data_IF_346592127357
#
_entry.id   IF_346592127357
#
_cell.length_a   1.000
_cell.length_b   1.000
_cell.length_c   1.000
_cell.angle_alpha   90.00
_cell.angle_beta   90.00
_cell.angle_gamma   90.00
#
_symmetry.space_group_name_H-M   'P 1'
#
loop_
_entity.id
_entity.type
_entity.pdbx_description
1 polymer ?
#
# COMPACT_ATOMS: atom_id res chain seq x y z
N UNK A 1 -3.21 19.72 9.50
CA UNK A 1 -4.32 18.01 10.28
C UNK A 1 -4.75 18.17 10.26
N UNK A 2 -6.48 18.77 10.31
CA UNK A 2 -7.73 18.40 10.97
C UNK A 2 -8.72 18.31 9.33
N UNK A 3 -7.71 19.16 8.00
CA UNK A 3 -8.14 19.03 6.31
C UNK A 3 -7.88 17.57 5.97
N UNK A 4 -6.75 17.68 6.27
CA UNK A 4 -6.15 16.06 5.63
C UNK A 4 -6.74 14.84 6.48
N UNK A 5 -7.27 14.93 7.72
CA UNK A 5 -8.52 14.17 8.30
C UNK A 5 -9.20 13.48 7.38
N UNK A 6 -10.13 14.65 7.50
CA UNK A 6 -11.66 15.01 6.72
C UNK A 6 -11.67 14.26 5.41
N UNK A 7 -10.23 14.51 4.50
CA UNK A 7 -9.99 14.11 3.01
C UNK A 7 -9.85 12.50 3.34
N UNK A 8 -9.47 11.74 4.23
CA UNK A 8 -8.98 11.04 4.53
C UNK A 8 -10.30 9.94 4.41
N UNK A 9 -11.24 10.13 5.51
CA UNK A 9 -12.50 10.18 5.77
C UNK A 9 -13.40 9.81 4.61
N UNK A 10 -13.35 11.14 3.77
CA UNK A 10 -14.20 10.91 2.90
C UNK A 10 -13.39 9.95 1.81
N UNK A 11 -12.16 9.59 1.30
CA UNK A 11 -11.58 8.22 0.72
C UNK A 11 -12.25 7.12 1.21
N UNK A 12 -12.07 7.29 2.62
CA UNK A 12 -12.42 5.62 3.35
C UNK A 12 -14.00 5.50 3.50
N UNK A 13 -14.73 6.36 3.58
CA UNK A 13 -16.27 6.45 2.49
C UNK A 13 -16.45 6.06 2.02
N UNK A 14 -15.51 6.74 0.50
CA UNK A 14 -16.15 6.62 -0.64
C UNK A 14 -15.30 4.77 -0.91
N UNK A 15 -14.04 4.44 -0.52
CA UNK A 15 -14.11 2.92 -0.44
C UNK A 15 -15.03 1.75 0.57
N UNK A 16 -15.62 2.11 1.05
CA UNK A 16 -16.45 1.58 2.20
C UNK A 16 -17.85 1.25 1.57
N UNK A 17 -18.24 2.24 1.25
CA UNK A 17 -19.82 2.38 0.09
C UNK A 17 -19.04 1.16 -1.28
N UNK A 18 -17.85 1.02 -1.86
CA UNK A 18 -17.66 0.00 -2.48
C UNK A 18 -17.90 -1.74 -1.68
N UNK A 19 -18.02 -1.34 -0.89
CA UNK A 19 -17.98 -2.83 -0.03
C UNK A 19 -18.79 -3.38 -0.31
N UNK A 20 -18.95 -5.39 -0.06
CA UNK A 20 -17.97 -6.11 -0.37
C UNK A 20 -16.99 -5.77 -1.74
N UNK A 21 -15.61 -6.17 -1.44
CA UNK A 21 -15.23 -5.73 -2.58
C UNK A 21 -14.48 -7.31 -3.29
N UNK A 22 -14.50 -7.28 -4.61
CA UNK A 22 -14.81 -8.40 -5.46
C UNK A 22 -13.72 -9.14 -5.24
N UNK A 23 -13.47 -10.48 -4.65
CA UNK A 23 -12.82 -11.07 -4.30
C UNK A 23 -11.32 -11.40 -4.66
N UNK A 24 -11.47 -11.60 -5.95
CA UNK A 24 -9.86 -11.46 -6.96
C UNK A 24 -8.86 -10.43 -6.73
N UNK A 25 -10.36 -9.30 -7.02
CA UNK A 25 -9.47 -8.06 -6.66
C UNK A 25 -9.16 -7.54 -5.19
N UNK A 26 -9.50 -8.15 -4.15
CA UNK A 26 -9.33 -7.90 -2.84
C UNK A 26 -7.82 -9.08 -2.66
N UNK A 27 -8.07 -10.57 -3.15
CA UNK A 27 -6.57 -11.05 -3.11
C UNK A 27 -5.24 -10.88 -4.02
N UNK A 28 -5.72 -9.85 -5.30
CA UNK A 28 -4.38 -9.08 -5.71
C UNK A 28 -3.77 -8.08 -5.23
N UNK A 29 -4.80 -6.88 -4.70
CA UNK A 29 -4.25 -6.22 -3.86
C UNK A 29 -3.70 -6.46 -2.46
N UNK A 30 -3.87 -8.09 -1.69
CA UNK A 30 -3.43 -8.42 -0.49
C UNK A 30 -1.84 -9.19 -1.04
N UNK A 31 -1.69 -9.73 -2.26
CA UNK A 31 -0.82 -9.78 -2.49
C UNK A 31 0.77 -8.79 -3.00
N UNK A 32 0.15 -7.74 -3.49
CA UNK A 32 0.75 -6.74 -3.88
C UNK A 32 1.01 -5.44 -2.60
N UNK A 33 -0.05 -5.41 -1.64
CA UNK A 33 0.56 -4.62 -0.48
C UNK A 33 1.71 -5.89 0.22
N UNK A 34 1.36 -6.94 0.38
CA UNK A 34 2.15 -8.34 1.04
C UNK A 34 3.91 -7.73 0.77
N UNK A 35 3.85 -7.87 -0.60
CA UNK A 35 5.57 -7.60 -1.15
C UNK A 35 5.65 -6.40 -0.92
N UNK A 36 4.83 -5.21 -1.57
CA UNK A 36 5.58 -3.87 -1.32
C UNK A 36 5.75 -3.57 0.16
N UNK A 37 4.83 -3.83 1.26
CA UNK A 37 4.88 -3.07 2.42
C UNK A 37 6.57 -4.33 3.25
N UNK A 38 6.71 -5.69 2.69
CA UNK A 38 7.99 -6.20 3.15
C UNK A 38 8.98 -5.55 2.20
N UNK A 39 9.22 -5.18 1.34
CA UNK A 39 10.10 -4.56 0.45
C UNK A 39 10.81 -3.20 1.46
N UNK A 40 9.28 -2.24 1.81
CA UNK A 40 9.71 -0.75 2.32
C UNK A 40 10.04 -0.57 3.68
N UNK A 41 9.12 -1.87 3.94
CA UNK A 41 9.83 -2.05 5.62
C UNK A 41 11.17 -2.38 5.72
N UNK A 42 11.67 -3.16 5.12
CA UNK A 42 12.83 -4.27 5.56
C UNK A 42 14.23 -2.70 5.01
N UNK A 43 13.70 -2.48 3.48
CA UNK A 43 14.87 -1.80 2.93
C UNK A 43 14.85 -0.25 4.03
N UNK A 44 13.82 0.19 5.17
CA UNK A 44 13.75 1.30 6.06
C UNK A 44 14.94 1.04 6.50
N UNK A 45 15.07 -0.40 7.36
CA UNK A 45 16.19 -0.88 8.62
C UNK A 45 17.56 -1.05 7.71
N UNK A 46 17.33 -1.15 6.62
CA UNK A 46 18.62 -1.25 5.93
C UNK A 46 19.05 -2.55 4.90
N UNK A 47 18.13 -2.97 4.76
CA UNK A 47 17.93 -4.71 3.65
C UNK A 47 18.08 -3.73 2.41
N UNK A 48 18.94 -4.79 1.69
CA UNK A 48 19.59 -4.40 0.49
C UNK A 48 18.66 -4.73 -1.07
N UNK A 49 17.88 -5.79 -0.37
CA UNK A 49 16.57 -6.25 -1.67
C UNK A 49 16.06 -5.30 -2.17
N UNK A 50 16.04 -5.98 -3.63
CA UNK A 50 15.20 -5.21 -4.46
C UNK A 50 13.71 -5.49 -4.07
N UNK A 51 12.51 -4.84 -4.86
CA UNK A 51 11.19 -5.09 -4.79
C UNK A 51 11.18 -6.42 -5.61
N UNK A 52 11.86 -6.64 -6.78
CA UNK A 52 12.12 -7.82 -7.60
C UNK A 52 12.52 -8.88 -6.81
N UNK A 53 13.61 -8.93 -6.13
CA UNK A 53 14.41 -9.70 -5.16
C UNK A 53 13.00 -10.55 -3.93
N UNK A 54 12.77 -9.40 -3.25
CA UNK A 54 11.71 -9.25 -2.19
C UNK A 54 10.19 -10.33 -2.68
N UNK A 55 9.92 -10.43 -4.25
CA UNK A 55 8.62 -10.96 -5.04
C UNK A 55 9.15 -12.16 -5.05
N UNK A 56 10.50 -12.43 -5.75
CA UNK A 56 11.11 -14.06 -6.03
C UNK A 56 11.42 -14.60 -4.43
N UNK A 57 11.63 -14.25 -3.21
CA UNK A 57 11.46 -14.70 -1.99
C UNK A 57 10.50 -15.55 -1.86
N UNK A 58 9.73 -14.20 -1.39
CA UNK A 58 8.71 -14.17 -0.73
C UNK A 58 7.16 -15.27 -1.42
N UNK A 59 7.18 -15.35 -2.62
CA UNK A 59 6.15 -15.75 -3.96
C UNK A 59 6.73 -16.87 -3.99
N UNK A 60 7.95 -17.44 -4.80
CA UNK A 60 8.60 -18.41 -5.09
C UNK A 60 9.54 -19.63 -4.39
N UNK A 61 9.51 -19.01 -3.31
CA UNK A 61 11.09 -18.91 -2.25
C UNK A 61 12.42 -19.20 -2.91
N UNK A 62 12.53 -18.57 -3.44
CA UNK A 62 13.68 -18.48 -4.68
C UNK A 62 14.96 -17.73 -3.53
N UNK A 63 16.28 -18.37 -3.88
CA UNK A 63 17.31 -17.03 -3.19
C UNK A 63 17.87 -16.46 -4.17
N UNK A 64 18.45 -15.30 -3.77
CA UNK A 64 18.43 -14.39 -4.69
C UNK A 64 20.26 -14.18 -4.45
N UNK A 65 21.46 -14.08 -5.68
CA UNK A 65 22.76 -14.15 -5.48
C UNK A 65 23.42 -12.90 -4.93
N UNK A 66 24.13 -12.59 -4.05
CA UNK A 66 24.90 -11.44 -3.46
C UNK A 66 24.14 -10.97 -2.73
N UNK A 67 23.24 -11.26 -1.56
CA UNK A 67 22.28 -11.31 -0.65
C UNK A 67 22.66 -11.75 0.67
N UNK A 68 22.71 -11.87 1.66
CA UNK A 68 22.88 -12.27 2.91
C UNK A 68 21.84 -13.56 3.55
N UNK A 69 21.90 -14.19 4.10
CA UNK A 69 20.53 -15.75 4.33
C UNK A 69 19.90 -14.53 5.27
N UNK A 70 20.24 -13.37 6.54
CA UNK A 70 19.53 -12.86 7.14
C UNK A 70 18.61 -11.64 6.17
N UNK A 71 19.15 -11.07 5.52
CA UNK A 71 18.50 -10.53 4.33
C UNK A 71 16.61 -11.08 3.42
N UNK A 72 16.99 -12.06 3.36
CA UNK A 72 16.17 -13.42 2.72
C UNK A 72 15.17 -14.28 4.20
N UNK A 73 16.27 -14.22 4.88
CA UNK A 73 15.06 -14.27 6.67
C UNK A 73 14.24 -12.77 6.61
N UNK A 74 15.03 -12.08 6.86
CA UNK A 74 14.02 -10.81 7.13
C UNK A 74 12.87 -10.48 6.40
N UNK A 75 12.86 -10.43 4.85
CA UNK A 75 11.77 -10.56 4.19
C UNK A 75 10.63 -12.26 4.27
N UNK A 76 11.40 -13.00 4.47
CA UNK A 76 10.51 -14.41 4.41
C UNK A 76 9.85 -13.62 6.54
N UNK A 77 10.32 -13.46 7.21
CA UNK A 77 9.83 -13.18 8.17
C UNK A 77 8.84 -12.17 8.24
N UNK A 78 8.75 -11.12 7.72
CA UNK A 78 8.47 -9.88 7.73
C UNK A 78 7.17 -10.29 6.98
N UNK A 79 6.87 -10.90 5.76
CA UNK A 79 5.86 -10.83 5.37
C UNK A 79 5.02 -12.07 5.92
N UNK A 80 5.49 -13.34 6.49
CA UNK A 80 4.48 -14.24 7.30
C UNK A 80 3.80 -13.16 8.48
N UNK A 81 4.80 -11.96 8.86
CA UNK A 81 4.45 -11.37 10.28
C UNK A 81 3.22 -11.02 9.54
N UNK A 82 2.95 -9.87 8.53
CA UNK A 82 1.76 -9.28 7.85
C UNK A 82 0.63 -9.91 7.28
N UNK A 83 1.04 -11.42 7.05
CA UNK A 83 0.05 -11.92 6.64
C UNK A 83 -0.95 -12.66 8.40
N UNK A 84 -0.04 -12.80 8.96
CA UNK A 84 -0.68 -13.25 10.78
C UNK A 84 -1.13 -11.86 10.86
N UNK A 85 -0.70 -10.36 10.90
CA UNK A 85 -1.43 -9.25 11.02
C UNK A 85 -2.93 -9.66 10.87
N UNK A 86 -2.72 -9.89 9.27
CA UNK A 86 -3.80 -9.64 8.82
C UNK A 86 -5.61 -10.51 9.23
N UNK A 87 -4.98 -11.79 10.15
CA UNK A 87 -5.63 -12.77 10.91
C UNK A 87 -6.07 -12.00 12.09
N UNK A 88 -5.71 -11.55 12.43
CA UNK A 88 -6.01 -10.74 13.84
C UNK A 88 -7.12 -8.99 13.49
N UNK A 89 -6.84 -9.26 12.56
CA UNK A 89 -7.93 -7.63 11.60
C UNK A 89 -9.30 -7.68 12.44
N UNK A 90 -10.07 -9.05 12.74
CA UNK A 90 -11.18 -9.12 13.06
C UNK A 90 -11.55 -8.88 15.22
N UNK A 91 -10.33 -9.10 15.08
CA UNK A 91 -10.20 -8.76 16.95
C UNK A 91 -9.78 -6.85 17.18
N UNK A 92 -11.01 -6.86 18.37
CA UNK A 92 -11.11 -5.50 18.76
C UNK A 92 -9.86 -4.63 19.27
N UNK A 93 -9.50 -3.47 19.18
CA UNK A 93 -8.39 -3.09 19.29
C UNK A 93 -8.28 -3.36 20.92
N UNK A 94 -9.45 -3.34 21.70
CA UNK A 94 -9.38 -3.79 22.88
C UNK A 94 -8.82 -4.99 23.50
N UNK A 95 -8.81 -6.14 22.70
CA UNK A 95 -8.28 -7.43 23.00
C UNK A 95 -7.15 -7.52 22.31
N UNK A 96 -6.52 -6.38 22.30
CA UNK A 96 -5.02 -6.59 21.78
C UNK A 96 -3.80 -6.82 23.08
N UNK A 97 -3.55 -7.90 23.10
CA UNK A 97 -2.64 -7.53 24.36
C UNK A 97 -0.95 -7.53 24.36
N UNK A 98 -0.25 -7.49 25.23
CA UNK A 98 0.96 -7.39 25.25
C UNK A 98 1.77 -8.92 24.31
N UNK A 99 1.02 -10.06 24.67
CA UNK A 99 1.48 -10.86 23.93
C UNK A 99 1.71 -11.06 22.73
N UNK A 100 0.42 -10.61 21.94
CA UNK A 100 -0.02 -10.60 20.49
C UNK A 100 1.52 -9.79 20.34
N UNK A 101 1.98 -8.63 21.08
CA UNK A 101 2.93 -7.86 20.29
C UNK A 101 4.18 -8.45 20.74
N UNK A 102 4.49 -8.62 21.43
CA UNK A 102 5.27 -10.11 21.54
C UNK A 102 5.27 -11.04 20.71
N UNK A 103 4.41 -11.65 20.53
CA UNK A 103 5.07 -12.57 19.21
C UNK A 103 4.80 -12.24 17.95
N UNK A 104 4.55 -10.87 17.27
CA UNK A 104 4.67 -9.68 16.51
C UNK A 104 5.69 -10.26 16.48
N UNK A 105 6.83 -9.23 17.61
CA UNK A 105 8.04 -9.18 17.25
C UNK A 105 8.96 -10.62 17.36
N UNK A 106 8.22 -12.02 17.98
CA UNK A 106 8.53 -13.32 17.98
C UNK A 106 8.81 -13.70 16.21
N UNK A 107 7.94 -13.44 15.60
CA UNK A 107 7.79 -14.17 14.05
C UNK A 107 8.75 -12.58 12.98
N UNK A 108 8.90 -11.80 13.65
CA UNK A 108 10.39 -11.20 13.02
C UNK A 108 11.71 -11.40 13.36
N UNK A 109 11.91 -11.87 14.24
CA UNK A 109 13.56 -12.45 14.41
C UNK A 109 13.39 -13.39 14.34
N UNK A 110 12.45 -14.44 14.08
CA UNK A 110 12.91 -15.88 14.01
C UNK A 110 13.53 -16.38 12.79
N UNK A 111 14.78 -17.29 13.80
CA UNK A 111 15.64 -17.47 12.87
C UNK A 111 16.79 -17.01 12.69
N UNK A 112 16.79 -15.49 13.23
CA UNK A 112 17.85 -14.10 12.77
C UNK A 112 18.58 -14.20 14.72
N UNK A 113 17.28 -13.95 15.25
CA UNK A 113 18.03 -13.55 16.95
C UNK A 113 16.99 -14.29 17.54
N UNK A 114 16.85 -15.75 17.56
CA UNK A 114 15.91 -16.50 18.51
C UNK A 114 15.90 -16.15 20.08
N UNK A 115 17.65 -15.55 20.56
CA UNK A 115 17.50 -15.11 21.97
C UNK A 115 16.51 -14.41 22.73
N UNK A 116 16.63 -13.18 21.70
CA UNK A 116 16.00 -12.06 21.56
C UNK A 116 14.44 -12.04 21.18
N UNK A 117 14.22 -13.12 20.52
CA UNK A 117 12.69 -13.07 19.41
C UNK A 117 11.86 -13.31 20.48
N UNK A 118 10.57 -11.82 20.59
CA UNK A 118 9.42 -11.72 21.57
C UNK A 118 9.72 -11.73 23.09
N UNK A 119 11.11 -11.19 23.19
CA UNK A 119 11.26 -10.66 24.80
C UNK A 119 12.15 -9.06 24.96
N UNK A 120 11.72 -8.62 25.60
CA UNK A 120 12.43 -7.06 25.90
C UNK A 120 13.32 -7.35 26.28
N UNK A 121 14.11 -5.91 25.73
CA UNK A 121 15.95 -6.26 25.96
C UNK A 121 16.01 -5.76 27.44
N UNK A 122 17.02 -6.39 28.12
CA UNK A 122 17.81 -6.41 28.92
C UNK A 122 18.56 -5.27 29.13
N UNK A 123 19.16 -4.82 28.04
CA UNK A 123 20.16 -4.21 28.24
C UNK A 123 20.30 -2.76 27.00
N UNK A 124 20.58 -1.76 27.80
CA UNK A 124 20.43 -0.26 26.87
C UNK A 124 20.66 -0.09 25.62
N UNK A 125 20.00 0.75 25.01
CA UNK A 125 20.14 0.26 23.76
C UNK A 125 20.04 1.83 22.85
N UNK A 126 20.93 1.80 21.93
CA UNK A 126 21.04 3.42 21.23
C UNK A 126 20.76 3.04 19.57
N UNK A 127 20.38 3.74 18.97
CA UNK A 127 20.04 3.87 17.39
C UNK A 127 21.20 4.93 16.81
N UNK A 128 21.87 4.35 16.32
CA UNK A 128 23.24 4.83 15.28
C UNK A 128 22.80 6.00 14.11
N UNK A 129 23.15 7.19 14.87
CA UNK A 129 23.37 7.95 14.04
C UNK A 129 21.92 9.26 14.84
N UNK A 130 21.43 8.64 15.57
CA UNK A 130 19.93 9.63 16.46
C UNK A 130 20.89 9.96 17.56
N UNK A 131 19.97 11.13 18.28
CA UNK A 131 20.02 11.82 19.42
C UNK A 131 19.54 11.44 20.35
N UNK A 132 18.16 10.64 19.89
CA UNK A 132 17.31 10.17 21.31
C UNK A 132 17.91 9.54 21.99
N UNK A 133 17.39 9.18 23.46
CA UNK A 133 17.94 8.22 24.22
C UNK A 133 16.97 7.70 24.63
N UNK A 134 16.63 6.32 24.70
CA UNK A 134 15.68 5.48 24.99
C UNK A 134 15.68 5.14 26.32
N UNK A 135 14.61 4.89 27.11
CA UNK A 135 14.53 4.24 27.79
C UNK A 135 15.36 3.44 28.67
N UNK A 136 15.38 3.43 29.99
CA UNK A 136 16.28 2.20 31.01
C UNK A 136 15.69 1.01 30.46
N UNK A 137 16.35 0.02 30.41
CA UNK A 137 15.83 -1.61 29.89
C UNK A 137 14.59 -1.82 31.54
N UNK A 138 15.20 -1.36 32.38
CA UNK A 138 14.07 -1.83 33.86
C UNK A 138 12.57 -0.84 33.61
N UNK A 139 13.07 0.14 32.86
CA UNK A 139 11.55 0.62 32.79
C UNK A 139 10.63 0.47 31.77
N UNK A 140 11.30 -0.80 30.74
CA UNK A 140 10.51 -1.05 29.75
C UNK A 140 8.80 -1.83 30.26
N UNK A 141 8.94 -2.66 30.95
CA UNK A 141 7.65 -3.76 30.80
C UNK A 141 6.83 -2.76 31.79
N UNK A 142 6.76 -1.71 32.82
CA UNK A 142 5.70 -0.87 33.20
C UNK A 142 5.62 0.49 32.13
N UNK A 143 6.53 0.94 31.19
CA UNK A 143 5.82 1.51 29.60
C UNK A 143 5.53 0.64 29.11
N UNK A 144 5.45 -0.71 28.62
CA UNK A 144 4.62 -1.14 27.88
C UNK A 144 3.11 -1.71 28.60
N UNK A 145 2.91 -1.84 30.04
CA UNK A 145 1.67 -2.14 30.58
C UNK A 145 1.15 -0.63 30.75
N UNK A 146 1.67 0.64 30.57
CA UNK A 146 0.91 2.12 30.15
C UNK A 146 0.82 2.33 29.24
N UNK A 147 1.45 1.51 28.03
CA UNK A 147 1.09 1.35 26.37
C UNK A 147 -0.26 1.08 26.49
N UNK A 148 -0.05 -0.66 26.85
CA UNK A 148 -1.30 -1.25 25.98
C UNK A 148 -2.47 -0.83 27.09
N UNK A 149 -2.28 0.11 28.47
CA UNK A 149 -3.98 0.15 28.55
C UNK A 149 -4.18 1.89 27.91
N UNK A 150 -3.24 2.55 27.56
CA UNK A 150 -3.75 3.80 26.71
C UNK A 150 -3.81 3.32 25.53
N UNK A 151 -3.85 2.08 24.74
CA UNK A 151 -3.96 1.68 23.31
C UNK A 151 -5.30 0.73 23.95
N UNK A 152 -6.03 0.51 24.51
CA UNK A 152 -7.08 0.12 25.04
C UNK A 152 -8.12 1.10 25.37
N UNK A 153 -7.76 2.02 26.12
CA UNK A 153 -8.54 3.54 26.54
C UNK A 153 -8.90 4.32 25.58
N UNK A 154 -7.68 4.37 24.48
CA UNK A 154 -8.02 5.30 23.34
C UNK A 154 -8.97 6.02 22.40
N UNK A 155 -9.53 7.20 22.78
CA UNK A 155 -10.65 7.58 22.10
C UNK A 155 -10.34 8.64 21.07
N UNK A 156 -10.78 8.63 19.57
CA UNK A 156 -10.60 9.87 19.08
C UNK A 156 -10.57 9.35 17.72
N UNK A 157 -9.83 9.31 16.61
CA UNK A 157 -9.84 9.47 15.39
C UNK A 157 -8.77 8.12 15.28
N UNK A 158 -9.18 7.21 14.95
CA UNK A 158 -8.55 5.66 14.26
C UNK A 158 -6.87 6.02 13.50
N UNK A 159 -6.94 6.62 12.68
CA UNK A 159 -5.60 6.63 12.57
C UNK A 159 -4.95 7.88 13.23
N UNK A 160 -5.34 8.92 13.70
CA UNK A 160 -4.28 9.19 14.96
C UNK A 160 -3.78 7.78 16.09
N UNK A 161 -5.16 7.29 16.48
CA UNK A 161 -4.45 6.10 17.17
C UNK A 161 -3.36 5.64 16.71
N UNK A 162 -3.59 4.59 15.50
CA UNK A 162 -2.52 4.09 14.64
C UNK A 162 -1.08 4.50 15.03
N UNK A 163 -1.06 6.07 14.18
CA UNK A 163 0.28 6.78 14.08
C UNK A 163 0.76 6.94 15.62
N UNK A 164 -0.12 6.97 16.55
CA UNK A 164 0.44 7.33 18.24
C UNK A 164 1.04 5.93 18.51
N UNK A 165 0.09 4.94 18.36
CA UNK A 165 0.52 3.72 18.37
C UNK A 165 2.59 3.45 17.96
N UNK A 166 2.12 3.62 16.96
CA UNK A 166 3.83 3.47 16.10
C UNK A 166 4.50 4.10 16.71
N UNK A 167 4.38 5.74 16.97
CA UNK A 167 5.45 6.96 17.88
C UNK A 167 5.34 6.05 18.93
N UNK A 168 4.80 5.72 19.81
CA UNK A 168 5.02 4.92 20.99
C UNK A 168 5.54 4.20 21.01
N UNK A 169 5.63 2.84 20.68
CA UNK A 169 6.07 1.53 20.13
C UNK A 169 7.91 2.22 19.87
N UNK A 170 7.98 2.77 18.99
CA UNK A 170 9.44 3.03 18.94
C UNK A 170 10.02 3.99 19.39
N UNK A 171 9.62 5.01 20.51
CA UNK A 171 10.10 5.76 21.51
C UNK A 171 10.21 5.03 22.74
N UNK A 172 9.27 4.20 23.03
CA UNK A 172 9.34 2.84 24.61
C UNK A 172 10.85 2.06 23.92
N UNK A 173 10.99 1.49 22.69
CA UNK A 173 12.45 0.81 22.17
C UNK A 173 12.18 -0.57 22.77
N UNK A 174 11.06 -1.01 23.09
CA UNK A 174 10.89 -2.24 23.95
C UNK A 174 12.17 -3.49 23.61
N UNK A 175 12.78 -3.46 22.40
CA UNK A 175 13.26 -4.95 21.68
C UNK A 175 14.88 -4.33 21.90
N UNK A 176 16.20 -5.14 21.29
CA UNK A 176 17.27 -5.04 21.63
C UNK A 176 17.35 -4.59 19.35
N UNK A 177 16.16 -5.45 18.89
CA UNK A 177 16.25 -5.35 16.63
C UNK A 177 14.92 -5.70 17.03
N UNK A 178 14.29 -4.89 15.66
CA UNK A 178 12.94 -4.94 15.14
C UNK A 178 12.12 -4.19 15.61
N UNK A 179 12.02 -3.16 16.68
CA UNK A 179 11.06 -1.99 16.98
C UNK A 179 10.37 -1.34 15.78
N UNK A 180 11.46 -1.13 14.48
CA UNK A 180 10.94 -0.27 13.35
C UNK A 180 9.75 -1.17 12.84
N UNK A 181 10.52 -2.26 12.12
CA UNK A 181 9.24 -3.46 11.77
C UNK A 181 8.00 -3.81 12.32
N UNK A 182 8.03 -3.89 13.90
CA UNK A 182 7.31 -4.69 14.87
C UNK A 182 6.00 -2.73 15.09
N UNK A 183 6.69 -1.93 14.87
CA UNK A 183 5.69 -0.82 15.05
C UNK A 183 4.90 -0.49 14.15
N UNK A 184 5.56 -0.81 12.85
CA UNK A 184 4.84 -0.77 11.51
C UNK A 184 4.00 -1.56 11.24
N UNK A 185 3.76 -2.70 11.57
CA UNK A 185 2.96 -3.86 11.45
C UNK A 185 1.58 -3.70 12.80
N UNK A 186 2.27 -3.34 13.90
CA UNK A 186 1.07 -3.02 15.05
C UNK A 186 0.64 -1.58 13.83
N UNK A 187 0.79 -0.38 13.39
CA UNK A 187 -0.11 0.12 13.11
C UNK A 187 -0.93 -0.18 12.10
N UNK A 188 -0.36 -0.81 11.04
CA UNK A 188 -1.22 -1.40 9.93
C UNK A 188 -2.01 -2.38 10.16
N UNK A 189 -2.07 -3.07 11.10
CA UNK A 189 -3.11 -4.33 12.65
C UNK A 189 -4.38 -3.16 12.39
N UNK A 190 -3.54 -1.88 13.39
CA UNK A 190 -4.85 -0.81 13.75
C UNK A 190 -6.01 -0.24 12.55
N UNK A 191 -4.72 0.14 11.41
CA UNK A 191 -5.21 0.83 10.29
C UNK A 191 -6.74 -0.60 9.66
N UNK A 192 -6.23 -2.06 9.59
CA UNK A 192 -6.98 -2.86 9.04
C UNK A 192 -8.42 -3.10 9.75
N UNK A 193 -7.61 -3.29 11.38
CA UNK A 193 -8.81 -2.54 12.10
C UNK A 193 -10.13 -2.23 12.14
N UNK A 194 -9.68 -0.60 11.65
CA UNK A 194 -10.14 0.67 11.31
C UNK A 194 -11.18 0.51 9.97
N UNK A 195 -10.48 -0.59 9.32
CA UNK A 195 -11.74 -0.88 7.73
C UNK A 195 -10.52 0.45 7.32
N UNK A 196 -9.37 0.70 7.08
CA UNK A 196 -8.22 1.68 5.95
C UNK A 196 -7.60 0.29 5.51
N UNK A 197 -6.86 0.19 4.38
CA UNK A 197 -5.72 -0.47 3.90
C UNK A 197 -4.36 0.01 4.77
N UNK A 198 -3.66 -1.10 4.72
CA UNK A 198 -2.30 -0.56 5.43
C UNK A 198 -1.62 0.69 4.79
N UNK A 199 -0.95 0.90 5.74
CA UNK A 199 -0.52 2.47 5.35
C UNK A 199 1.24 2.15 4.52
N UNK A 200 1.86 2.07 3.73
CA UNK A 200 3.08 1.80 2.91
C UNK A 200 3.81 3.41 3.13
N UNK A 201 5.14 2.73 4.14
CA UNK A 201 5.85 4.17 4.76
C UNK A 201 6.90 3.87 2.92
N UNK A 202 7.25 4.54 2.11
CA UNK A 202 8.61 4.37 0.99
C UNK A 202 9.83 4.20 1.67
N UNK A 203 10.59 3.53 0.87
CA UNK A 203 11.90 3.85 1.14
C UNK A 203 12.63 5.10 1.13
N UNK A 204 11.99 6.07 -0.37
CA UNK A 204 12.58 7.34 -0.61
C UNK A 204 12.33 8.27 0.87
N UNK A 205 11.08 7.87 1.46
CA UNK A 205 10.58 8.83 2.78
C UNK A 205 11.70 8.52 3.98
N UNK A 206 12.33 7.82 3.83
CA UNK A 206 13.18 7.08 5.50
C UNK A 206 13.69 7.89 5.80
N UNK A 207 14.46 9.19 5.09
CA UNK A 207 15.15 10.34 6.06
C UNK A 207 14.08 10.85 6.94
N UNK A 208 13.03 11.25 5.73
CA UNK A 208 11.76 12.34 6.28
C UNK A 208 11.69 11.51 7.71
N UNK A 209 10.90 10.07 6.68
CA UNK A 209 10.74 9.40 8.58
C UNK A 209 11.39 9.56 9.70
N UNK A 210 12.39 8.78 9.80
CA UNK A 210 13.54 9.14 10.88
C UNK A 210 13.62 10.65 11.31
N UNK A 211 13.90 11.70 11.08
CA UNK A 211 14.15 12.71 10.88
C UNK A 211 12.79 13.10 11.90
N UNK A 212 11.78 12.93 11.04
CA UNK A 212 10.13 13.19 12.34
C UNK A 212 10.03 12.51 13.38
N UNK A 213 10.46 11.33 13.64
CA UNK A 213 10.38 10.76 14.99
C UNK A 213 11.20 10.92 16.25
N UNK A 214 12.52 11.49 15.36
CA UNK A 214 13.69 11.85 16.30
C UNK A 214 13.03 12.94 17.05
N UNK A 215 12.24 14.37 15.77
CA UNK A 215 12.06 15.40 16.21
C UNK A 215 10.93 15.33 17.47
N UNK A 216 9.81 14.35 17.48
CA UNK A 216 9.21 14.41 18.37
C UNK A 216 9.54 13.10 19.55
N UNK A 217 10.66 13.08 19.33
CA UNK A 217 11.34 11.95 20.19
C UNK A 217 12.53 12.65 21.65
N UNK A 218 12.56 14.22 20.83
CA UNK A 218 13.19 15.17 21.16
C UNK A 218 12.25 16.42 21.95
N UNK A 219 11.04 15.88 22.01
CA UNK A 219 9.84 17.28 22.76
C UNK A 219 9.85 18.00 21.41
N UNK A 220 9.92 17.94 20.02
CA UNK A 220 9.77 18.76 19.46
C UNK A 220 7.76 18.39 18.27
N UNK A 221 7.41 19.44 17.66
CA UNK A 221 6.11 19.29 17.40
C UNK A 221 5.99 18.15 16.57
N UNK A 222 4.87 17.01 16.54
CA UNK A 222 4.62 15.79 15.95
C UNK A 222 4.20 16.28 14.64
N UNK A 223 4.06 17.11 13.88
CA UNK A 223 3.30 17.65 12.61
C UNK A 223 3.70 17.00 11.49
N UNK A 224 5.00 16.90 11.41
CA UNK A 224 5.71 16.50 9.98
C UNK A 224 5.58 14.46 10.04
N UNK A 225 5.33 14.44 11.32
CA UNK A 225 5.24 12.65 11.26
C UNK A 225 3.84 12.42 11.23
N UNK A 226 3.22 13.17 11.93
CA UNK A 226 1.63 12.83 11.29
C UNK A 226 1.10 13.66 9.50
N UNK A 227 1.89 14.46 9.04
CA UNK A 227 1.69 14.54 7.69
C UNK A 227 2.12 13.19 6.89
N UNK A 228 3.55 12.83 7.01
CA UNK A 228 4.32 11.69 6.59
C UNK A 228 2.89 10.46 6.66
N UNK A 229 2.65 9.91 8.24
CA UNK A 229 1.71 8.85 7.98
C UNK A 229 0.25 8.84 7.41
N UNK A 230 -0.47 10.63 7.94
CA UNK A 230 -1.69 10.32 6.76
C UNK A 230 -0.99 10.36 5.38
N UNK A 231 -0.25 10.87 4.54
CA UNK A 231 0.43 11.02 3.05
C UNK A 231 0.66 9.27 2.99
N UNK A 232 1.24 8.58 3.57
CA UNK A 232 1.13 6.70 3.94
C UNK A 232 -0.10 6.12 3.55
N UNK A 233 -0.70 6.43 3.91
CA UNK A 233 -2.58 6.19 4.14
C UNK A 233 -3.07 6.78 3.12
N UNK A 234 -3.28 7.90 2.53
CA UNK A 234 -3.41 8.35 1.90
C UNK A 234 -2.87 8.07 0.46
N UNK A 235 -2.41 7.37 -0.05
CA UNK A 235 -1.39 6.50 -0.85
C UNK A 235 -2.07 5.02 -1.45
N UNK A 236 -1.84 4.40 0.17
CA UNK A 236 -2.79 3.25 0.28
C UNK A 236 -4.30 3.01 -0.41
N UNK A 237 -5.26 4.06 0.44
CA UNK A 237 -6.48 4.32 -0.50
C UNK A 237 -6.34 5.10 -1.81
N UNK A 238 -5.58 5.39 -2.45
CA UNK A 238 -5.73 6.01 -3.67
C UNK A 238 -5.16 4.52 -4.60
N UNK A 239 -4.59 3.92 -4.25
CA UNK A 239 -4.23 2.55 -4.78
C UNK A 239 -5.17 1.61 -4.56
N UNK A 240 -6.22 1.45 -3.51
CA UNK A 240 -8.10 0.62 -3.35
C UNK A 240 -8.37 1.11 -4.51
N UNK A 241 -8.84 2.42 -4.88
CA UNK A 241 -10.18 3.15 -4.97
C UNK A 241 -9.70 2.57 -7.01
N UNK A 242 -8.51 3.40 -6.90
CA UNK A 242 -8.32 3.18 -8.40
C UNK A 242 -8.52 1.93 -9.08
N UNK A 243 -7.89 1.03 -8.12
CA UNK A 243 -7.99 -0.64 -8.62
C UNK A 243 -9.57 -0.85 -8.80
N UNK A 244 -10.42 -0.61 -7.97
CA UNK A 244 -11.91 -0.19 -7.79
C UNK A 244 -12.95 0.02 -9.06
N UNK A 245 -12.13 1.46 -9.32
CA UNK A 245 -12.62 2.32 -9.96
C UNK A 245 -12.22 1.81 -11.89
N UNK A 246 -11.14 1.42 -11.85
CA UNK A 246 -11.18 0.43 -13.21
C UNK A 246 -11.53 -0.89 -13.28
N UNK A 247 -12.04 -1.51 -12.00
CA UNK A 247 -12.28 -2.89 -12.21
C UNK A 247 -13.99 -2.56 -12.66
N UNK A 248 -15.23 -1.75 -12.14
CA UNK A 248 -16.16 -0.85 -12.51
C UNK A 248 -15.97 -0.52 -13.39
N UNK A 249 -14.88 -0.33 -14.33
CA UNK A 249 -15.12 1.19 -15.50
C UNK A 249 -15.00 -0.33 -16.38
N UNK A 250 -14.33 -1.39 -16.33
CA UNK A 250 -14.38 -3.08 -16.78
C UNK A 250 -14.95 -3.62 -17.22
N UNK A 251 -16.08 -3.63 -16.05
CA UNK A 251 -17.06 -4.55 -15.77
C UNK A 251 -18.05 -4.17 -16.54
N UNK A 252 -18.15 -2.12 -16.27
CA UNK A 252 -18.86 -1.85 -17.26
C UNK A 252 -19.07 -1.72 -18.76
N UNK A 253 -17.57 -1.95 -19.16
CA UNK A 253 -17.51 -2.01 -20.71
C UNK A 253 -17.84 -3.21 -21.15
N UNK A 254 -17.48 -4.43 -20.17
CA UNK A 254 -17.49 -5.73 -20.60
C UNK A 254 -19.75 -6.26 -20.93
N UNK A 255 -20.18 -5.51 -19.97
CA UNK A 255 -21.21 -5.68 -20.18
C UNK A 255 -22.21 -4.71 -21.28
N UNK A 256 -21.22 -3.62 -22.13
CA UNK A 256 -22.08 -3.14 -23.02
C UNK A 256 -21.98 -3.93 -23.92
N UNK A 257 -22.67 -4.07 -25.23
CA UNK A 257 -23.08 -4.93 -26.41
C UNK A 257 -21.71 -4.24 -27.43
N UNK A 258 -20.88 -5.05 -27.62
CA UNK A 258 -19.57 -4.44 -28.83
C UNK A 258 -20.73 -3.67 -29.90
N UNK A 259 -19.93 -2.57 -30.19
CA UNK A 259 -20.42 -2.16 -31.64
C UNK A 259 -19.72 -2.78 -33.01
N UNK A 260 -20.52 -3.16 -33.39
CA UNK A 260 -20.22 -3.32 -35.12
C UNK A 260 -19.11 -2.12 -35.71
N UNK A 261 -18.27 -2.11 -36.42
CA UNK A 261 -17.88 -1.08 -36.90
C UNK A 261 -18.76 0.12 -38.17
N UNK A 262 -19.83 -0.17 -38.24
CA UNK A 262 -20.86 0.78 -38.89
C UNK A 262 -21.60 1.22 -37.44
N UNK A 263 -21.93 0.51 -36.52
CA UNK A 263 -22.55 0.91 -35.61
C UNK A 263 -22.40 2.30 -34.32
N UNK A 264 -20.06 1.94 -34.72
CA UNK A 264 -19.60 2.79 -33.69
C UNK A 264 -19.40 4.36 -34.98
N UNK A 265 -19.63 3.80 -36.31
CA UNK A 265 -19.62 4.99 -37.23
C UNK A 265 -20.41 6.02 -37.05
N UNK A 266 -21.57 5.18 -37.02
CA UNK A 266 -22.71 6.45 -36.67
C UNK A 266 -22.79 6.71 -35.44
N UNK A 267 -22.11 5.92 -34.34
CA UNK A 267 -22.32 6.78 -32.90
C UNK A 267 -21.36 8.05 -32.91
N UNK A 268 -20.30 7.79 -33.90
CA UNK A 268 -19.44 9.21 -33.55
C UNK A 268 -19.20 10.26 -34.51
N UNK A 269 -20.27 9.96 -35.40
CA UNK A 269 -20.38 10.96 -36.82
C UNK A 269 -19.15 10.80 -37.70
N UNK A 270 -18.96 9.80 -37.63
CA UNK A 270 -17.62 8.92 -38.55
C UNK A 270 -17.99 8.16 -39.65
N UNK A 271 -17.72 8.40 -41.02
CA UNK A 271 -17.51 7.09 -41.65
C UNK A 271 -16.59 6.31 -41.64
N UNK A 272 -17.40 4.43 -41.70
CA UNK A 272 -16.76 3.41 -41.88
C UNK A 272 -14.94 3.63 -42.38
N UNK A 273 -15.41 3.80 -43.47
CA UNK A 273 -13.59 3.93 -43.79
C UNK A 273 -12.83 4.52 -42.81
N UNK A 274 -13.28 5.74 -42.53
CA UNK A 274 -12.27 6.40 -41.48
C UNK A 274 -12.05 5.01 -39.89
N UNK A 275 -13.14 4.84 -39.70
CA UNK A 275 -12.57 3.94 -38.58
C UNK A 275 -12.05 2.95 -39.09
N UNK A 276 -12.46 2.47 -40.19
CA UNK A 276 -11.38 1.30 -40.30
C UNK A 276 -9.90 1.66 -40.64
N UNK A 277 -9.72 2.87 -41.38
CA UNK A 277 -8.86 3.35 -41.37
C UNK A 277 -7.58 3.53 -39.94
N UNK A 278 -8.33 4.40 -39.05
CA UNK A 278 -7.91 4.47 -37.70
C UNK A 278 -6.98 3.29 -37.06
N UNK A 279 -8.15 2.33 -37.16
CA UNK A 279 -8.40 0.56 -36.58
C UNK A 279 -6.67 0.31 -37.60
N UNK A 280 -6.52 0.40 -38.70
CA UNK A 280 -5.08 -0.19 -39.64
C UNK A 280 -3.91 0.64 -39.00
N UNK A 281 -4.44 1.80 -38.71
CA UNK A 281 -3.27 2.75 -38.32
C UNK A 281 -2.72 2.38 -36.43
N UNK A 282 -3.36 2.03 -36.43
CA UNK A 282 -3.54 1.57 -34.23
C UNK A 282 -3.65 1.92 -33.71
N UNK A 283 -4.92 3.47 -34.20
CA UNK A 283 -5.29 4.08 -32.80
C UNK A 283 -6.49 4.28 -32.64
N UNK A 284 -7.28 2.75 -33.28
CA UNK A 284 -8.49 1.88 -32.27
C UNK A 284 -8.24 0.73 -32.07
N UNK A 285 -8.65 -0.24 -30.86
CA UNK A 285 -8.51 -1.88 -31.04
C UNK A 285 -9.74 -2.10 -31.51
N UNK A 286 -9.68 -3.44 -31.94
CA UNK A 286 -10.81 -4.69 -31.95
C UNK A 286 -10.47 -5.71 -30.64
N UNK A 287 -11.96 -5.26 -30.05
CA UNK A 287 -11.98 -6.49 -29.08
C UNK A 287 -12.07 -7.95 -29.67
N UNK A 288 -13.15 -8.12 -30.64
CA UNK A 288 -13.04 -9.33 -30.94
C UNK A 288 -13.66 -9.35 -32.51
N UNK A 289 -13.67 -10.15 -33.25
CA UNK A 289 -14.92 -10.41 -34.56
C UNK A 289 -16.01 -11.53 -34.29
N UNK A 290 -17.15 -10.53 -35.12
CA UNK A 290 -18.37 -11.69 -34.85
C UNK A 290 -18.03 -12.94 -35.73
N UNK A 291 -19.08 -13.55 -35.55
CA UNK A 291 -18.83 -14.94 -36.65
C UNK A 291 -19.46 -14.63 -37.98
N UNK A 292 -20.09 -13.66 -38.51
CA UNK A 292 -20.00 -12.73 -39.49
C UNK A 292 -18.84 -11.99 -40.38
N UNK A 293 -17.48 -12.20 -39.60
CA UNK A 293 -16.15 -11.68 -39.74
C UNK A 293 -16.51 -9.99 -39.55
N UNK A 294 -17.41 -9.49 -38.91
CA UNK A 294 -17.17 -7.62 -39.00
C UNK A 294 -16.66 -7.86 -38.00
N UNK A 295 -15.34 -6.69 -37.64
CA UNK A 295 -14.76 -5.86 -36.42
C UNK A 295 -15.65 -5.83 -35.18
N UNK A 296 -15.54 -6.09 -34.45
CA UNK A 296 -16.44 -5.60 -32.85
C UNK A 296 -15.51 -4.65 -32.14
N UNK A 297 -15.84 -3.89 -31.67
CA UNK A 297 -15.33 -2.23 -30.87
C UNK A 297 -15.98 -2.31 -29.75
N UNK A 298 -15.10 -2.41 -28.32
CA UNK A 298 -15.43 -1.96 -27.19
C UNK A 298 -16.48 -0.45 -27.06
N UNK A 299 -17.50 -0.34 -26.60
CA UNK A 299 -17.69 1.25 -26.27
C UNK A 299 -17.01 2.25 -26.09
N UNK A 300 -15.84 1.54 -25.08
CA UNK A 300 -14.73 2.80 -24.83
C UNK A 300 -13.93 3.38 -25.98
N UNK A 301 -14.14 2.61 -26.99
CA UNK A 301 -13.57 3.22 -28.35
C UNK A 301 -14.03 4.72 -28.90
N UNK A 302 -15.46 4.47 -28.36
CA UNK A 302 -15.98 5.73 -28.55
C UNK A 302 -15.27 6.72 -28.06
N UNK A 303 -14.94 6.89 -26.89
CA UNK A 303 -13.64 7.46 -26.06
C UNK A 303 -12.82 8.48 -26.80
N UNK A 304 -12.28 6.95 -27.75
CA UNK A 304 -10.96 7.34 -28.01
C UNK A 304 -11.21 8.38 -29.25
N UNK A 305 -12.11 7.81 -30.37
CA UNK A 305 -12.09 8.90 -31.36
C UNK A 305 -12.73 9.90 -31.04
N UNK A 306 -13.33 10.21 -29.98
CA UNK A 306 -13.68 11.85 -29.74
C UNK A 306 -12.33 12.26 -29.29
N UNK A 307 -11.31 11.71 -28.63
CA UNK A 307 -10.18 12.39 -28.33
C UNK A 307 -9.27 12.62 -29.27
N UNK A 308 -9.41 11.21 -31.12
CA UNK A 308 -8.91 11.58 -32.01
C UNK A 308 -9.32 12.91 -32.60
N UNK A 309 -10.59 12.66 -32.62
CA UNK A 309 -10.99 14.36 -33.31
C UNK A 309 -10.77 15.78 -32.77
N UNK A 310 -10.66 15.64 -31.21
CA UNK A 310 -10.56 16.81 -30.89
C UNK A 310 -8.67 17.29 -30.56
N UNK A 311 -7.59 16.08 -30.94
CA UNK A 311 -6.87 16.33 -31.29
C UNK A 311 -6.20 17.02 -32.49
N UNK A 312 -7.22 16.18 -33.70
CA UNK A 312 -6.86 16.50 -35.12
C UNK A 312 -7.42 18.00 -35.35
N UNK A 313 -8.48 18.46 -34.96
CA UNK A 313 -8.84 19.89 -34.97
C UNK A 313 -8.04 20.94 -34.15
N UNK A 314 -6.66 20.42 -33.34
CA UNK A 314 -5.47 20.79 -32.93
C UNK A 314 -4.32 20.67 -33.91
N UNK A 315 -4.20 20.12 -35.00
CA UNK A 315 -3.80 19.81 -36.42
C UNK A 315 -2.46 19.01 -35.94
N UNK A 316 -2.87 18.59 -35.03
CA UNK A 316 -1.98 17.06 -35.00
C UNK A 316 -2.14 16.17 -35.76
N UNK A 317 -0.76 15.52 -36.42
CA UNK A 317 -0.81 14.42 -37.66
C UNK A 317 -1.05 13.34 -36.73
N UNK A 318 -1.87 12.47 -37.42
CA UNK A 318 -1.85 10.77 -36.80
C UNK A 318 -1.05 9.87 -36.25
N UNK A 319 0.45 10.35 -36.30
CA UNK A 319 1.43 10.05 -36.08
C UNK A 319 1.70 10.50 -34.88
N UNK A 320 1.84 11.97 -34.27
CA UNK A 320 1.62 12.36 -33.11
C UNK A 320 0.81 12.09 -32.24
N UNK A 321 -0.46 12.06 -32.65
CA UNK A 321 -1.90 11.65 -32.10
C UNK A 321 -2.03 10.05 -31.50
N UNK A 322 -1.18 9.46 -31.91
CA UNK A 322 -0.66 7.89 -32.12
C UNK A 322 0.07 7.66 -30.89
N UNK A 323 1.01 8.79 -30.79
CA UNK A 323 2.08 8.72 -29.55
C UNK A 323 1.52 9.56 -28.29
N UNK A 324 0.36 10.37 -28.21
CA UNK A 324 -0.27 11.06 -27.25
C UNK A 324 -0.85 10.03 -26.45
N UNK A 325 -2.14 9.17 -27.18
CA UNK A 325 -2.66 7.99 -26.92
C UNK A 325 -2.03 7.21 -26.07
N UNK A 326 -0.87 6.88 -26.26
CA UNK A 326 0.07 5.46 -25.88
C UNK A 326 0.96 6.42 -24.40
N UNK A 327 0.75 7.34 -23.89
CA UNK A 327 1.86 7.80 -22.82
C UNK A 327 0.85 8.62 -22.33
N UNK A 328 -0.20 7.64 -21.64
CA UNK A 328 -1.26 7.88 -20.52
C UNK A 328 -1.11 6.60 -19.98
#
# INVERSE_FOLDING_TARGET
MKKLLATLETKKQRLDNYRPLPPDLVRNLEKWFKIELTYTSNAIEGNTLSRADTALIVEKGLTVEGKTLTEHLEAVNHAHAFEWIATLAHLKRKDLTEHHILDLHRQILQKIDDANAGRYRTVSVRIAGSRAIMPNPVKVPRLYDEFISWLHDAHGNELAIAADAHFRLVSIHPFVDGNGRTARLLMNLLLMQAGFPPAIIRKDDRKRYIDSIEAGQLGKSRDDYYQLMFASVDRSLNIYLNAIEQKVETTRAAGKPLLKIGELAKLVGETVPTIRYWTREGLLSVAERSPGGYQLYTQSQVSVVQKIKKLQEKRLTLAEIKKVLNSN
#
